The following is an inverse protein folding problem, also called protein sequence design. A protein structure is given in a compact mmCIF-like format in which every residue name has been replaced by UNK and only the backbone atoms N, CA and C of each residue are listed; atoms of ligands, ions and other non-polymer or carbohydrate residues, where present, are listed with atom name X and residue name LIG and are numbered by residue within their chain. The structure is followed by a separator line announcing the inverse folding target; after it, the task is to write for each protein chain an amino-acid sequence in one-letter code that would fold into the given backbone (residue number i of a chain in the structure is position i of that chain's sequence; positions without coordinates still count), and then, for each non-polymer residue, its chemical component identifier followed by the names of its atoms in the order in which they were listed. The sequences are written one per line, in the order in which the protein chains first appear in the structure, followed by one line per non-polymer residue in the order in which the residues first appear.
data_IF_912162871063
#
_entry.id   IF_912162871063
#
_cell.length_a   1.000
_cell.length_b   1.000
_cell.length_c   1.000
_cell.angle_alpha   90.00
_cell.angle_beta   90.00
_cell.angle_gamma   90.00
#
_symmetry.space_group_name_H-M   'P 1'
#
loop_
_entity.id
_entity.type
_entity.pdbx_description
1 polymer ?
#
# COMPACT_ATOMS: atom_id res chain seq x y z
N UNK A 1 24.93 55.18 -57.45
CA UNK A 1 25.20 55.32 -55.92
C UNK A 1 24.06 54.28 -55.99
N UNK A 2 24.44 53.17 -55.48
CA UNK A 2 23.50 51.73 -54.97
C UNK A 2 24.14 51.37 -53.69
N UNK A 3 23.37 51.87 -52.50
CA UNK A 3 23.44 51.11 -51.33
C UNK A 3 22.92 50.07 -51.02
N UNK A 4 24.05 49.07 -50.86
CA UNK A 4 23.38 47.89 -50.72
C UNK A 4 22.58 47.43 -48.81
N UNK A 5 21.77 47.23 -48.49
CA UNK A 5 21.49 47.11 -47.07
C UNK A 5 21.72 46.15 -46.79
N UNK A 6 22.90 45.60 -46.06
CA UNK A 6 22.95 44.18 -45.74
C UNK A 6 21.99 43.89 -43.71
N UNK A 7 20.80 42.80 -43.95
CA UNK A 7 20.36 42.54 -43.31
C UNK A 7 21.16 41.37 -42.52
N UNK A 8 21.57 42.02 -41.53
CA UNK A 8 22.18 40.80 -40.42
C UNK A 8 20.79 40.27 -39.20
N UNK A 9 20.34 38.41 -39.82
CA UNK A 9 19.44 37.90 -39.39
C UNK A 9 20.56 37.52 -38.28
N UNK A 10 19.48 37.75 -36.93
CA UNK A 10 19.94 37.30 -35.12
C UNK A 10 19.21 35.91 -35.02
N UNK A 11 20.05 35.00 -35.27
CA UNK A 11 19.23 33.96 -35.20
C UNK A 11 19.22 34.18 -33.42
N UNK A 12 18.12 33.89 -33.12
CA UNK A 12 17.99 33.60 -31.30
C UNK A 12 17.84 32.01 -31.09
N UNK A 13 19.10 31.82 -30.34
CA UNK A 13 19.15 30.50 -29.96
C UNK A 13 18.31 30.32 -28.67
N UNK A 14 17.41 29.65 -28.79
CA UNK A 14 16.63 29.53 -27.81
C UNK A 14 17.13 28.41 -27.00
N UNK A 15 17.02 28.15 -25.49
CA UNK A 15 17.85 27.04 -25.05
C UNK A 15 17.50 26.11 -24.61
N UNK A 16 18.38 24.93 -25.72
CA UNK A 16 17.88 23.04 -25.15
C UNK A 16 17.97 23.17 -23.61
N UNK A 17 18.13 23.83 -23.01
CA UNK A 17 18.74 23.24 -21.33
C UNK A 17 17.37 22.64 -20.90
N UNK A 18 16.24 22.97 -21.22
CA UNK A 18 15.21 22.60 -20.00
C UNK A 18 15.15 20.95 -20.29
N UNK A 19 14.84 20.08 -21.57
CA UNK A 19 14.61 18.76 -21.48
C UNK A 19 15.66 17.68 -20.85
N UNK A 20 17.09 18.05 -21.26
CA UNK A 20 18.15 17.19 -20.34
C UNK A 20 18.20 18.09 -19.48
N UNK A 21 18.15 18.95 -18.55
CA UNK A 21 17.99 19.03 -17.47
C UNK A 21 16.71 18.46 -16.82
N UNK A 22 15.68 17.84 -17.35
CA UNK A 22 14.31 17.29 -16.92
C UNK A 22 14.91 15.62 -16.85
N UNK A 23 15.70 15.49 -17.99
CA UNK A 23 16.10 13.99 -17.93
C UNK A 23 17.20 13.44 -16.77
N UNK A 24 18.20 14.34 -16.61
CA UNK A 24 19.17 14.30 -15.66
C UNK A 24 18.45 13.98 -14.03
N UNK A 25 17.31 15.29 -13.44
CA UNK A 25 16.87 15.60 -12.22
C UNK A 25 15.77 13.71 -12.14
N UNK A 26 15.18 13.45 -13.52
CA UNK A 26 14.78 11.95 -13.13
C UNK A 26 15.85 11.09 -12.95
N UNK A 27 16.64 10.82 -13.71
CA UNK A 27 18.03 9.66 -13.83
C UNK A 27 18.51 9.87 -11.61
N UNK A 28 18.67 10.97 -11.87
CA UNK A 28 19.12 11.15 -10.10
C UNK A 28 18.18 10.85 -9.22
N UNK A 29 16.76 10.93 -9.41
CA UNK A 29 15.70 11.30 -8.57
C UNK A 29 14.95 9.48 -8.51
N UNK A 30 15.59 9.00 -9.74
CA UNK A 30 15.55 7.00 -9.43
C UNK A 30 16.26 6.71 -8.37
N UNK A 31 17.99 7.17 -8.57
CA UNK A 31 19.16 6.74 -7.89
C UNK A 31 18.44 6.56 -6.12
N UNK A 32 17.90 8.27 -5.76
CA UNK A 32 17.56 8.50 -4.62
C UNK A 32 16.23 7.44 -4.41
N UNK A 33 15.17 7.77 -4.79
CA UNK A 33 14.09 6.64 -4.93
C UNK A 33 14.68 5.30 -4.45
N UNK A 34 15.06 4.59 -5.40
CA UNK A 34 15.73 3.57 -4.96
C UNK A 34 16.66 3.21 -3.53
N UNK A 35 17.00 4.08 -2.90
CA UNK A 35 17.99 4.17 -1.71
C UNK A 35 16.71 4.46 -0.59
N UNK A 36 15.93 5.15 -1.28
CA UNK A 36 14.55 5.67 0.64
C UNK A 36 13.21 5.17 -0.05
N UNK A 37 12.92 4.84 -0.86
CA UNK A 37 11.37 4.78 -0.83
C UNK A 37 11.17 3.09 -1.27
N UNK A 38 11.78 2.59 -2.15
CA UNK A 38 11.80 1.20 -2.58
C UNK A 38 10.88 0.20 -1.70
N UNK A 39 11.83 0.00 -0.72
CA UNK A 39 10.87 -1.03 0.31
C UNK A 39 9.75 -0.75 0.56
N UNK A 40 8.90 0.39 0.40
CA UNK A 40 7.53 0.56 0.98
C UNK A 40 6.81 0.95 -0.40
N UNK A 41 7.34 1.26 -1.57
CA UNK A 41 6.64 1.65 -2.75
C UNK A 41 6.85 0.73 -3.92
N UNK A 42 8.17 -0.19 -3.92
CA UNK A 42 8.32 -1.17 -4.52
C UNK A 42 9.33 -0.54 -6.25
N UNK A 43 9.94 -1.40 -6.39
CA UNK A 43 10.97 -0.76 -7.39
C UNK A 43 10.55 -0.12 -8.78
N UNK A 44 9.76 0.08 -8.84
CA UNK A 44 8.88 0.49 -10.17
C UNK A 44 7.96 1.38 -9.51
N UNK A 45 7.69 1.58 -8.11
CA UNK A 45 6.50 2.53 -7.67
C UNK A 45 5.41 1.84 -7.74
N UNK A 46 5.25 0.09 -7.86
CA UNK A 46 4.03 -0.38 -8.08
C UNK A 46 2.97 -0.91 -6.91
N UNK A 47 3.93 -0.69 -5.82
CA UNK A 47 3.03 -0.27 -4.65
C UNK A 47 4.31 -1.34 -4.09
N UNK A 48 3.18 -1.61 -2.31
CA UNK A 48 4.04 -2.66 -1.30
C UNK A 48 3.12 -2.64 -0.56
N UNK A 49 4.04 -1.97 0.94
CA UNK A 49 3.23 -1.94 1.69
C UNK A 49 2.96 -0.27 1.86
N UNK A 50 3.20 0.43 0.88
CA UNK A 50 3.14 1.78 0.54
C UNK A 50 1.87 1.42 -0.70
N UNK A 51 1.12 2.95 -0.94
CA UNK A 51 0.70 2.78 -2.29
C UNK A 51 1.24 2.74 -3.55
N UNK A 52 0.84 2.46 -4.47
CA UNK A 52 1.55 2.49 -6.13
C UNK A 52 2.01 4.12 -6.23
N UNK A 53 2.75 4.14 -7.25
CA UNK A 53 3.15 5.86 -7.14
C UNK A 53 2.69 5.72 -8.80
N UNK A 54 3.17 4.59 -9.67
CA UNK A 54 2.70 4.79 -11.10
C UNK A 54 1.77 4.76 -11.72
N UNK A 55 0.86 5.88 -11.18
CA UNK A 55 -0.10 5.94 -11.38
C UNK A 55 0.03 7.82 -12.07
N UNK A 56 -0.89 7.62 -13.26
CA UNK A 56 -1.16 8.91 -13.58
C UNK A 56 -1.53 10.16 -12.39
N UNK A 57 -2.11 9.84 -11.88
CA UNK A 57 -2.83 10.61 -10.91
C UNK A 57 -2.65 10.19 -9.58
N UNK A 58 -1.95 11.06 -8.32
CA UNK A 58 -1.66 10.29 -6.79
C UNK A 58 -2.75 11.38 -5.91
N UNK A 59 -3.85 10.64 -5.74
CA UNK A 59 -5.31 11.52 -4.89
C UNK A 59 -4.74 12.44 -3.93
N UNK A 60 -3.56 12.13 -3.46
CA UNK A 60 -2.87 12.62 -1.47
C UNK A 60 -2.22 13.60 -2.30
N UNK A 61 -2.04 13.95 -3.81
CA UNK A 61 -0.60 14.90 -3.87
C UNK A 61 -0.71 14.79 -5.69
N UNK A 62 -1.99 15.91 -5.46
CA UNK A 62 -2.35 16.28 -7.18
C UNK A 62 -1.46 17.60 -7.52
N UNK A 63 -0.44 17.97 -6.78
CA UNK A 63 0.36 18.68 -7.74
C UNK A 63 1.90 18.42 -7.08
N UNK A 64 2.98 19.04 -7.88
CA UNK A 64 4.60 18.98 -7.07
C UNK A 64 4.53 19.88 -5.72
N UNK A 65 4.18 20.58 -5.20
CA UNK A 65 4.34 21.34 -3.88
C UNK A 65 3.37 20.49 -2.63
N UNK A 66 2.10 19.92 -3.31
CA UNK A 66 1.71 18.50 -2.23
C UNK A 66 2.53 17.28 -2.51
N UNK A 67 3.14 16.99 -3.25
CA UNK A 67 3.92 15.72 -3.41
C UNK A 67 5.34 16.12 -2.54
N UNK A 68 6.04 17.02 -2.63
CA UNK A 68 7.16 17.83 -1.86
C UNK A 68 6.88 17.68 -0.49
N UNK A 69 5.52 17.91 0.24
CA UNK A 69 5.17 18.37 1.45
C UNK A 69 5.29 16.55 1.90
N UNK A 70 4.28 15.78 1.06
CA UNK A 70 4.55 14.29 2.00
C UNK A 70 5.53 13.99 1.46
N UNK A 71 6.46 13.67 0.98
CA UNK A 71 8.05 13.21 1.12
C UNK A 71 8.82 13.73 2.17
N UNK A 72 8.62 15.01 2.29
CA UNK A 72 9.72 16.51 3.35
C UNK A 72 9.12 15.98 5.05
N UNK A 73 7.34 15.84 4.87
CA UNK A 73 6.85 15.63 6.74
C UNK A 73 6.54 13.99 6.81
N UNK A 74 6.28 13.34 5.77
CA UNK A 74 5.65 12.25 5.73
C UNK A 74 4.16 12.13 5.76
N UNK A 75 3.75 10.91 6.53
CA UNK A 75 1.95 10.67 6.53
C UNK A 75 2.20 10.46 7.95
N UNK A 76 1.65 11.23 8.98
CA UNK A 76 1.75 10.80 10.30
C UNK A 76 0.59 9.88 10.43
N UNK A 77 0.91 9.21 11.51
CA UNK A 77 -0.63 7.62 11.47
C UNK A 77 -0.41 7.00 10.42
N UNK A 78 0.22 7.42 8.83
CA UNK A 78 -0.20 6.28 7.96
C UNK A 78 0.95 5.65 7.42
N UNK A 79 2.24 5.29 8.33
CA UNK A 79 2.91 4.59 8.21
C UNK A 79 4.42 4.67 7.19
N UNK A 80 3.71 6.38 6.53
CA UNK A 80 5.00 6.76 5.62
C UNK A 80 5.85 8.19 6.44
N UNK A 81 7.19 7.54 6.77
CA UNK A 81 7.73 8.27 7.37
C UNK A 81 8.54 9.57 6.80
N UNK A 82 8.59 11.24 7.57
CA UNK A 82 9.48 12.23 6.47
C UNK A 82 10.74 11.49 6.38
N UNK A 83 11.18 11.91 5.60
CA UNK A 83 12.43 11.85 4.54
C UNK A 83 12.78 12.92 4.97
N UNK A 84 14.07 12.93 5.94
CA UNK A 84 15.30 13.88 6.52
C UNK A 84 16.65 13.58 5.35
N UNK A 85 17.32 14.96 5.53
CA UNK A 85 18.61 14.93 5.37
C UNK A 85 18.30 14.95 3.48
N UNK A 86 17.61 15.32 2.72
CA UNK A 86 17.84 15.71 1.54
C UNK A 86 17.65 17.11 1.47
N UNK A 87 18.74 17.77 0.42
CA UNK A 87 18.87 18.76 -0.20
C UNK A 87 17.62 19.30 -1.29
N UNK A 88 17.16 20.57 -1.23
CA UNK A 88 16.35 20.94 -2.15
C UNK A 88 15.88 20.77 -3.73
N UNK A 89 17.37 20.19 -3.68
CA UNK A 89 17.72 19.85 -5.65
C UNK A 89 17.01 18.34 -5.38
N UNK A 90 17.94 17.65 -4.87
CA UNK A 90 17.57 16.08 -4.59
C UNK A 90 15.69 15.60 -4.34
N UNK A 91 15.23 16.39 -3.79
CA UNK A 91 13.46 16.86 -3.71
C UNK A 91 13.18 17.44 -4.47
N UNK A 92 13.61 18.18 -5.56
CA UNK A 92 13.04 18.04 -6.82
C UNK A 92 13.34 17.04 -7.31
N UNK A 93 14.55 16.10 -7.55
CA UNK A 93 14.54 15.31 -8.20
C UNK A 93 13.98 14.13 -7.98
N UNK A 94 13.32 13.58 -6.75
CA UNK A 94 13.07 12.69 -6.22
C UNK A 94 11.40 13.06 -6.68
N UNK A 95 11.05 14.48 -6.76
CA UNK A 95 9.15 14.63 -7.45
C UNK A 95 9.10 14.55 -8.83
N UNK A 96 10.17 14.83 -9.69
CA UNK A 96 10.50 14.47 -10.74
C UNK A 96 10.34 13.42 -11.76
N UNK A 97 11.29 12.05 -10.78
CA UNK A 97 10.81 10.75 -10.88
C UNK A 97 9.49 10.44 -10.25
N UNK A 98 8.94 10.60 -9.38
CA UNK A 98 7.79 10.16 -9.02
C UNK A 98 6.41 10.62 -9.81
N UNK A 99 6.66 11.86 -10.80
CA UNK A 99 6.01 12.77 -11.97
C UNK A 99 6.56 11.44 -12.85
N UNK A 100 7.24 11.22 -13.43
CA UNK A 100 8.01 10.40 -14.80
C UNK A 100 7.11 8.76 -14.58
N UNK A 101 7.23 8.21 -13.46
CA UNK A 101 6.95 6.51 -13.08
C UNK A 101 4.84 6.84 -13.75
N UNK A 102 4.37 8.05 -12.81
CA UNK A 102 2.93 8.42 -12.90
C UNK A 102 2.57 8.36 -14.57
N UNK A 103 3.37 8.62 -15.75
CA UNK A 103 3.24 8.93 -17.10
C UNK A 103 3.46 7.95 -17.58
N UNK A 104 4.26 6.69 -17.02
CA UNK A 104 5.03 5.51 -17.94
C UNK A 104 3.06 4.85 -18.11
N UNK A 105 3.41 4.28 -19.37
CA UNK A 105 2.15 2.96 -19.36
C UNK A 105 1.96 2.12 -18.21
N UNK A 106 1.17 2.41 -17.40
CA UNK A 106 0.78 1.20 -16.58
C UNK A 106 0.84 -0.75 -16.72
N UNK A 107 1.77 -1.19 -16.67
CA UNK A 107 1.65 -2.89 -17.43
C UNK A 107 0.10 -3.26 -16.56
N UNK A 108 -0.11 -4.05 -17.72
CA UNK A 108 -1.93 -4.87 -17.69
C UNK A 108 -1.26 -5.53 -16.55
N UNK A 109 -2.72 -5.17 -15.67
CA UNK A 109 -2.69 -6.44 -14.37
C UNK A 109 -3.14 -7.97 -15.00
N UNK A 110 -2.40 -9.01 -15.10
CA UNK A 110 -2.93 -10.51 -15.63
C UNK A 110 -4.42 -10.92 -15.03
N UNK A 111 -5.11 -11.05 -15.87
CA UNK A 111 -6.36 -11.57 -15.27
C UNK A 111 -8.03 -10.98 -16.10
N UNK A 112 -8.72 -11.73 -15.52
CA UNK A 112 -9.98 -11.20 -16.12
C UNK A 112 -10.76 -10.76 -14.72
N UNK A 113 -10.50 -9.83 -14.28
CA UNK A 113 -11.64 -8.75 -13.33
C UNK A 113 -13.09 -9.21 -12.99
N UNK A 114 -13.50 -9.42 -13.92
CA UNK A 114 -15.28 -10.15 -13.85
C UNK A 114 -14.83 -11.74 -13.06
N UNK A 115 -14.47 -12.25 -14.09
CA UNK A 115 -14.07 -13.69 -13.26
C UNK A 115 -13.57 -13.47 -12.13
N UNK A 116 -12.70 -12.35 -11.63
CA UNK A 116 -12.23 -12.18 -10.32
C UNK A 116 -13.13 -12.43 -9.31
N UNK A 117 -14.30 -11.01 -9.92
CA UNK A 117 -15.20 -11.11 -8.39
C UNK A 117 -16.24 -12.24 -8.66
N UNK A 118 -16.19 -13.11 -9.68
CA UNK A 118 -16.88 -14.88 -9.41
C UNK A 118 -15.71 -15.46 -8.37
N UNK A 119 -14.27 -15.45 -8.01
CA UNK A 119 -13.80 -16.14 -7.88
C UNK A 119 -13.89 -15.44 -6.30
N UNK A 120 -14.02 -14.34 -5.77
CA UNK A 120 -14.03 -13.67 -4.52
C UNK A 120 -15.26 -13.76 -3.67
N UNK A 121 -16.43 -14.28 -4.35
CA UNK A 121 -17.54 -14.98 -4.46
C UNK A 121 -17.55 -15.98 -3.60
N UNK A 122 -16.77 -16.77 -4.50
CA UNK A 122 -16.44 -18.40 -4.70
C UNK A 122 -15.82 -18.71 -3.45
N UNK A 123 -15.02 -17.52 -3.03
CA UNK A 123 -13.85 -18.27 -1.62
C UNK A 123 -14.65 -17.87 -0.72
N UNK A 124 -15.98 -17.08 -0.41
CA UNK A 124 -16.55 -16.27 0.74
C UNK A 124 -15.91 -14.74 0.92
N UNK A 125 -14.73 -14.14 0.84
CA UNK A 125 -13.96 -13.37 0.95
C UNK A 125 -14.46 -12.23 1.66
N UNK A 126 -15.85 -12.38 1.30
CA UNK A 126 -16.85 -11.26 1.74
C UNK A 126 -17.39 -11.25 3.14
N UNK A 127 -17.10 -12.60 4.01
CA UNK A 127 -16.94 -12.75 5.39
C UNK A 127 -16.13 -12.40 6.31
N UNK A 128 -15.10 -12.10 5.63
CA UNK A 128 -14.14 -11.06 6.28
C UNK A 128 -13.58 -9.64 5.96
N UNK A 129 -13.79 -9.47 4.91
CA UNK A 129 -13.64 -7.83 4.37
C UNK A 129 -14.80 -7.04 3.43
N UNK A 130 -15.16 -6.52 3.72
CA UNK A 130 -15.77 -5.00 3.49
C UNK A 130 -15.58 -4.51 2.36
N UNK A 131 -16.55 -4.48 1.18
CA UNK A 131 -16.60 -3.44 0.00
C UNK A 131 -17.76 -2.72 -0.23
N UNK A 132 -17.51 -1.71 -0.18
CA UNK A 132 -18.54 -0.76 -0.42
C UNK A 132 -19.61 -0.52 0.70
N UNK A 133 -19.02 -0.89 1.76
CA UNK A 133 -20.52 -0.94 3.16
C UNK A 133 -20.75 -2.36 2.98
N UNK A 134 -20.37 -2.92 2.27
CA UNK A 134 -20.74 -4.84 3.03
C UNK A 134 -20.24 -5.95 3.05
N UNK A 135 -20.30 -6.87 4.14
CA UNK A 135 -19.60 -7.56 4.13
C UNK A 135 -19.00 -7.51 6.01
N UNK A 136 -18.13 -8.42 6.10
CA UNK A 136 -17.31 -8.77 7.47
C UNK A 136 -16.10 -7.80 8.01
N UNK A 137 -16.34 -7.50 9.21
CA UNK A 137 -14.95 -6.36 9.58
C UNK A 137 -14.17 -7.13 10.34
N UNK A 138 -13.74 -8.56 9.74
CA UNK A 138 -12.49 -9.19 10.75
C UNK A 138 -11.36 -9.51 9.42
N UNK A 139 -11.14 -8.75 8.40
CA UNK A 139 -9.73 -7.89 7.76
C UNK A 139 -10.06 -6.67 7.27
N UNK A 140 -9.12 -6.03 6.43
CA UNK A 140 -9.20 -5.02 6.27
C UNK A 140 -10.19 -4.70 5.09
N UNK A 141 -10.82 -3.34 5.27
CA UNK A 141 -11.57 -2.90 3.88
C UNK A 141 -10.95 -2.78 2.56
N UNK A 142 -11.65 -3.40 2.08
CA UNK A 142 -11.02 -3.99 0.31
C UNK A 142 -11.72 -2.49 -0.44
N UNK A 143 -12.70 -1.27 0.13
CA UNK A 143 -13.36 -0.90 -1.52
C UNK A 143 -12.21 0.04 -2.14
N UNK A 144 -11.24 0.42 -1.70
CA UNK A 144 -9.82 1.40 -2.50
C UNK A 144 -9.19 0.52 -2.70
N UNK A 145 -8.85 -0.62 -2.33
CA UNK A 145 -7.70 -1.82 -2.01
C UNK A 145 -6.92 -1.55 -3.42
N UNK A 146 -7.28 -1.17 -4.67
CA UNK A 146 -7.18 -1.15 -6.08
C UNK A 146 -5.70 0.15 -6.10
N UNK A 147 -6.07 1.13 -5.20
CA UNK A 147 -5.56 2.52 -5.04
C UNK A 147 -4.40 2.07 -3.70
N UNK A 148 -4.60 1.56 -2.77
CA UNK A 148 -3.75 0.94 -1.99
C UNK A 148 -2.47 0.71 -1.72
N UNK A 149 -2.81 -0.80 -2.64
CA UNK A 149 -1.59 -2.16 -2.79
C UNK A 149 -1.48 -2.19 -4.42
N UNK A 150 -0.33 -2.66 -4.38
CA UNK A 150 -0.16 -2.82 -6.09
C UNK A 150 -0.59 -4.59 -6.39
N UNK A 151 -0.50 -5.07 -7.64
CA UNK A 151 -1.08 -5.99 -8.13
C UNK A 151 0.14 -7.85 -7.53
N UNK A 152 0.94 -6.92 -7.32
CA UNK A 152 2.10 -8.04 -6.81
C UNK A 152 1.74 -8.61 -4.77
N UNK A 153 1.71 -7.13 -4.77
CA UNK A 153 1.44 -7.37 -2.95
C UNK A 153 -0.16 -8.17 -2.85
N UNK A 154 -0.92 -7.63 -3.40
CA UNK A 154 -2.51 -7.98 -3.62
C UNK A 154 -1.98 -9.53 -3.60
N UNK A 155 -1.74 -10.30 -4.62
CA UNK A 155 -0.75 -11.51 -5.09
C UNK A 155 -0.65 -12.29 -3.98
N UNK A 156 0.93 -11.36 -3.30
CA UNK A 156 1.06 -12.17 -1.93
C UNK A 156 0.16 -12.20 -1.06
N UNK A 157 -0.71 -11.25 -0.60
CA UNK A 157 -1.24 -11.41 0.14
C UNK A 157 -2.77 -12.61 0.59
N UNK A 158 -2.76 -12.96 -0.74
CA UNK A 158 -3.93 -13.83 -1.33
C UNK A 158 -2.96 -15.21 -0.78
N UNK A 159 -2.25 -15.32 -1.60
CA UNK A 159 -1.33 -16.95 -1.43
C UNK A 159 -0.51 -16.66 -0.28
N UNK A 160 0.25 -15.85 0.40
CA UNK A 160 1.08 -15.57 1.64
C UNK A 160 0.63 -14.58 2.80
N UNK A 161 -0.76 -14.51 2.90
CA UNK A 161 -0.92 -13.71 4.31
C UNK A 161 -0.75 -13.35 5.02
N UNK A 162 0.36 -14.19 5.62
CA UNK A 162 1.65 -13.78 6.89
C UNK A 162 3.05 -12.92 6.17
N UNK A 163 3.20 -13.18 5.47
CA UNK A 163 4.78 -13.09 4.52
C UNK A 163 5.26 -11.48 4.74
N UNK A 164 4.36 -10.66 5.15
CA UNK A 164 4.61 -9.54 5.16
C UNK A 164 4.49 -8.82 6.97
N UNK A 165 3.97 -9.99 7.53
CA UNK A 165 3.91 -9.43 8.50
C UNK A 165 5.17 -10.18 9.89
N UNK A 166 5.70 -8.81 10.91
CA UNK A 166 6.48 -9.05 11.49
C UNK A 166 6.62 -10.23 12.27
N UNK A 167 7.90 -10.97 12.02
CA UNK A 167 8.10 -11.97 13.02
C UNK A 167 8.86 -11.37 14.60
N UNK A 168 8.43 -12.44 15.42
CA UNK A 168 8.96 -11.91 16.60
C UNK A 168 8.71 -11.13 17.45
N UNK A 169 9.35 -11.03 18.60
CA UNK A 169 9.03 -9.77 19.54
C UNK A 169 9.27 -8.47 19.97
N UNK A 170 8.14 -8.05 19.03
CA UNK A 170 8.69 -6.23 18.59
C UNK A 170 8.39 -5.65 19.78
N UNK A 171 9.23 -4.96 20.14
CA UNK A 171 8.84 -3.74 21.22
C UNK A 171 8.44 -2.34 21.37
N UNK A 172 8.41 -2.67 20.28
CA UNK A 172 7.60 -1.08 19.10
C UNK A 172 6.37 -1.03 18.19
N UNK A 173 5.30 -0.99 18.73
CA UNK A 173 4.91 -1.53 17.42
C UNK A 173 4.85 -0.69 16.24
N UNK A 174 5.13 -1.56 15.26
CA UNK A 174 5.22 -0.52 13.89
C UNK A 174 3.40 -0.76 13.72
N UNK A 175 3.00 0.63 13.01
CA UNK A 175 1.88 0.97 12.42
C UNK A 175 1.19 0.14 11.51
N UNK A 176 -0.07 -0.62 11.73
CA UNK A 176 -0.51 -1.77 11.51
C UNK A 176 -0.89 -2.64 11.57
N UNK A 177 0.33 -3.32 12.41
CA UNK A 177 0.59 -4.68 13.33
C UNK A 177 -0.93 -4.81 13.93
N UNK A 178 -1.11 -3.42 14.36
CA UNK A 178 -2.07 -3.71 15.98
C UNK A 178 -3.65 -3.90 15.47
N UNK A 179 -3.74 -3.25 13.70
CA UNK A 179 -5.11 -3.77 13.58
C UNK A 179 -5.85 -5.05 13.94
N UNK A 180 -5.07 -5.75 12.94
CA UNK A 180 -5.12 -7.07 12.62
C UNK A 180 -4.58 -8.08 13.61
N UNK A 181 -4.11 -7.79 14.21
CA UNK A 181 -3.23 -8.94 15.13
C UNK A 181 -4.42 -9.80 15.92
N UNK A 182 -3.95 -11.14 15.48
CA UNK A 182 -4.74 -12.46 16.03
C UNK A 182 -4.43 -12.54 17.36
N UNK A 183 -5.30 -13.14 18.32
CA UNK A 183 -5.20 -13.07 20.03
C UNK A 183 -5.95 -14.50 20.24
N UNK A 184 -5.75 -15.00 21.54
CA UNK A 184 -6.25 -16.15 21.58
C UNK A 184 -6.26 -15.74 23.20
N UNK A 185 -7.40 -16.07 23.87
CA UNK A 185 -7.89 -15.33 25.42
C UNK A 185 -8.50 -16.90 25.76
N UNK A 186 -8.05 -17.47 26.87
CA UNK A 186 -8.12 -18.81 27.86
C UNK A 186 -8.95 -17.68 28.92
N UNK A 187 -10.11 -18.12 29.14
CA UNK A 187 -10.77 -18.19 30.31
C UNK A 187 -10.29 -18.77 31.72
N UNK A 188 -10.72 -18.40 33.14
CA UNK A 188 -10.10 -19.92 33.90
C UNK A 188 -10.84 -20.77 34.19
N UNK A 189 -12.32 -20.92 33.31
CA UNK A 189 -13.62 -21.72 33.54
C UNK A 189 -13.15 -22.59 32.26
N UNK A 190 -11.63 -21.95 31.57
CA UNK A 190 -11.62 -23.38 29.98
C UNK A 190 -12.19 -22.44 28.98
N UNK A 191 -12.78 -21.66 28.65
CA UNK A 191 -13.45 -21.36 27.22
C UNK A 191 -12.39 -20.23 26.71
N UNK A 192 -12.57 -20.70 25.20
CA UNK A 192 -11.15 -20.09 24.59
C UNK A 192 -12.22 -19.30 23.78
N UNK A 193 -11.81 -17.55 23.57
CA UNK A 193 -12.18 -16.79 22.48
C UNK A 193 -10.85 -16.51 22.07
N UNK A 194 -10.94 -16.69 20.42
CA UNK A 194 -9.71 -16.46 19.35
C UNK A 194 -10.38 -15.51 18.26
N UNK A 195 -9.50 -14.74 18.15
CA UNK A 195 -10.14 -13.35 17.32
C UNK A 195 -9.32 -12.53 17.07
N UNK A 196 -9.15 -11.02 16.44
CA UNK A 196 -8.79 -9.73 16.71
C UNK A 196 -8.68 -9.05 17.26
N UNK A 197 -7.65 -8.51 18.08
CA UNK A 197 -7.58 -7.57 19.35
C UNK A 197 -8.02 -6.30 18.67
N UNK A 198 -8.90 -5.44 19.24
CA UNK A 198 -9.51 -4.51 18.64
C UNK A 198 -8.81 -3.58 19.72
N UNK A 199 -9.18 -3.78 21.12
CA UNK A 199 -8.33 -2.68 21.96
C UNK A 199 -7.54 -3.46 23.27
N UNK A 200 -6.78 -3.28 23.46
CA UNK A 200 -5.92 -3.63 24.97
C UNK A 200 -5.74 -2.24 25.86
N UNK A 201 -5.70 -2.37 27.56
CA UNK A 201 -5.22 -1.90 28.19
C UNK A 201 -4.37 -3.01 29.23
N UNK A 202 -4.49 -2.15 30.42
CA UNK A 202 -3.92 -3.19 31.41
C UNK A 202 -4.93 -3.85 32.08
N UNK A 203 -5.84 -3.37 32.40
CA UNK A 203 -7.27 -4.45 32.81
C UNK A 203 -7.79 -4.93 31.91
N UNK A 204 -8.60 -4.76 30.59
CA UNK A 204 -8.69 -5.31 30.00
C UNK A 204 -8.37 -5.20 28.30
N UNK A 205 -9.24 -6.63 27.80
CA UNK A 205 -8.60 -7.01 26.12
C UNK A 205 -10.16 -6.80 25.63
N UNK A 206 -10.48 -6.21 24.80
CA UNK A 206 -11.53 -6.48 23.33
C UNK A 206 -11.11 -7.51 22.21
N UNK A 207 -11.73 -8.16 22.15
CA UNK A 207 -11.33 -9.55 21.02
C UNK A 207 -12.92 -9.44 20.36
N UNK A 208 -12.36 -9.39 18.93
CA UNK A 208 -13.52 -9.45 17.55
C UNK A 208 -13.59 -10.70 17.06
N UNK A 209 -14.50 -11.59 17.49
CA UNK A 209 -14.28 -13.29 16.70
C UNK A 209 -14.50 -13.54 15.30
N UNK A 210 -14.55 -14.46 14.82
CA UNK A 210 -14.83 -14.84 13.63
C UNK A 210 -15.75 -14.64 13.10
N UNK A 211 -17.20 -14.85 13.88
CA UNK A 211 -18.34 -14.25 13.88
C UNK A 211 -18.64 -13.36 13.78
N UNK A 212 -17.99 -11.88 13.99
CA UNK A 212 -17.70 -10.73 14.42
C UNK A 212 -18.37 -10.63 15.57
N UNK A 213 -18.61 -11.47 16.59
CA UNK A 213 -19.23 -10.62 17.73
C UNK A 213 -18.03 -10.50 18.77
N UNK A 214 -18.26 -8.83 19.66
CA UNK A 214 -17.63 -8.12 20.60
C UNK A 214 -17.48 -9.02 21.59
N UNK A 215 -15.69 -9.42 22.72
CA UNK A 215 -15.70 -9.67 23.39
C UNK A 215 -14.83 -8.76 24.41
N UNK A 216 -15.48 -8.12 25.51
CA UNK A 216 -14.07 -7.59 26.67
C UNK A 216 -14.36 -8.32 27.66
N UNK A 217 -13.03 -8.70 27.63
CA UNK A 217 -12.93 -9.79 28.94
C UNK A 217 -11.56 -8.80 29.88
N UNK A 218 -11.84 -8.81 31.14
CA UNK A 218 -10.75 -8.27 31.91
C UNK A 218 -9.79 -9.56 32.67
N UNK A 219 -8.52 -8.72 32.11
CA UNK A 219 -7.10 -9.84 32.07
C UNK A 219 -7.10 -10.56 33.41
N UNK A 220 -8.04 -10.27 34.71
CA UNK A 220 -7.73 -11.20 35.91
C UNK A 220 -9.00 -12.34 35.68
N UNK A 221 -9.57 -11.97 34.42
CA UNK A 221 -10.55 -13.18 34.44
C UNK A 221 -9.80 -13.90 33.24
N UNK A 222 -8.91 -14.05 32.54
CA UNK A 222 -8.38 -14.75 31.58
C UNK A 222 -7.17 -15.22 32.18
N UNK A 223 -7.06 -16.84 31.59
CA UNK A 223 -6.15 -17.66 32.58
C UNK A 223 -4.80 -17.24 32.04
N UNK A 224 -4.92 -16.96 30.39
CA UNK A 224 -3.86 -16.44 28.92
C UNK A 224 -4.30 -15.57 28.34
N UNK A 225 -3.81 -14.70 27.98
CA UNK A 225 -3.83 -13.88 26.56
C UNK A 225 -2.73 -14.20 26.03
N UNK A 226 -2.92 -14.90 24.70
CA UNK A 226 -1.49 -15.11 23.80
C UNK A 226 -2.01 -14.27 22.65
N UNK A 227 -0.93 -13.20 22.03
CA UNK A 227 -0.76 -12.84 21.00
C UNK A 227 -0.23 -13.55 19.81
N UNK A 228 -0.86 -13.57 18.69
CA UNK A 228 -0.42 -14.46 17.70
C UNK A 228 0.42 -13.77 16.66
N UNK A 229 1.94 -13.08 16.85
CA UNK A 229 2.41 -12.41 16.26
C UNK A 229 2.76 -12.99 15.25
N UNK A 230 3.12 -12.66 13.97
CA UNK A 230 3.67 -13.28 12.78
C UNK A 230 2.43 -14.33 12.27
N UNK A 231 1.07 -14.00 12.59
CA UNK A 231 0.41 -15.23 12.16
C UNK A 231 -0.96 -14.27 11.33
N UNK A 232 -1.92 -14.62 10.51
CA UNK A 232 -2.39 -14.40 10.15
C UNK A 232 -4.39 -14.71 10.17
N UNK A 233 -5.31 -14.45 10.55
CA UNK A 233 -6.38 -15.07 10.23
C UNK A 233 -6.82 -15.41 9.18
N UNK A 234 -6.46 -14.64 7.81
CA UNK A 234 -6.71 -15.03 6.45
C UNK A 234 -5.96 -16.38 6.15
N UNK A 235 -7.20 -17.29 5.85
CA UNK A 235 -6.31 -18.82 5.32
C UNK A 235 -5.26 -17.98 3.87
N UNK A 236 -4.01 -19.37 3.77
CA UNK A 236 -3.84 -19.17 2.81
C UNK A 236 -4.70 -19.74 1.31
N UNK A 237 -4.62 -18.95 0.29
CA UNK A 237 -5.45 -19.76 -0.80
C UNK A 237 -4.74 -20.26 -1.90
N UNK A 238 -3.04 -20.40 -1.77
CA UNK A 238 -2.27 -21.25 -2.31
C UNK A 238 -2.48 -22.59 -2.95
N UNK A 239 -3.01 -23.32 -2.09
CA UNK A 239 -3.65 -24.39 -2.49
C UNK A 239 -4.92 -24.57 -2.82
N UNK A 240 -5.78 -24.05 -2.96
CA UNK A 240 -7.51 -23.42 -3.09
C UNK A 240 -7.68 -22.75 -4.22
N UNK A 241 -6.41 -22.02 -5.49
CA UNK A 241 -6.94 -21.36 -6.53
C UNK A 241 -6.03 -21.85 -7.17
N UNK A 242 -6.00 -22.61 -8.95
CA UNK A 242 -5.27 -22.14 -10.21
C UNK A 242 -4.88 -20.76 -10.36
N UNK A 243 -3.55 -20.72 -10.75
CA UNK A 243 -2.79 -19.88 -10.98
C UNK A 243 -3.45 -18.88 -12.28
N UNK A 244 -4.52 -19.09 -12.95
CA UNK A 244 -5.55 -18.31 -13.52
C UNK A 244 -6.80 -17.87 -12.43
N UNK A 245 -6.86 -18.27 -11.68
CA UNK A 245 -7.74 -18.14 -10.89
C UNK A 245 -7.24 -16.91 -9.91
N UNK A 246 -5.93 -16.89 -9.25
CA UNK A 246 -5.24 -16.17 -8.78
C UNK A 246 -5.02 -14.86 -9.05
N UNK A 247 -4.45 -14.93 -10.90
CA UNK A 247 -4.65 -13.67 -11.59
C UNK A 247 -5.78 -12.91 -12.10
N UNK A 248 -7.44 -13.64 -11.95
CA UNK A 248 -8.32 -13.25 -12.28
C UNK A 248 -9.00 -12.36 -11.07
N UNK A 249 -8.46 -12.84 -9.51
CA UNK A 249 -8.62 -12.10 -8.64
C UNK A 249 -7.74 -10.88 -8.57
N UNK A 250 -6.77 -11.02 -8.83
CA UNK A 250 -5.76 -9.86 -8.63
C UNK A 250 -6.11 -8.51 -9.54
N UNK A 251 -6.23 -9.15 -10.64
CA UNK A 251 -6.99 -7.86 -11.49
C UNK A 251 -8.84 -7.46 -10.92
N UNK A 252 -9.19 -8.33 -10.36
CA UNK A 252 -10.71 -7.85 -9.84
C UNK A 252 -10.03 -6.51 -8.33
N UNK A 253 -9.41 -6.91 -7.67
CA UNK A 253 -9.21 -6.31 -6.54
C UNK A 253 -8.02 -4.99 -6.82
N UNK A 254 -7.31 -5.12 -7.78
CA UNK A 254 -6.84 -3.81 -8.62
C UNK A 254 -7.39 -3.25 -9.23
N UNK A 255 -8.67 -3.10 -9.34
CA UNK A 255 -9.74 -2.80 -9.76
C UNK A 255 -10.90 -1.51 -8.77
N UNK A 256 -11.02 -2.35 -7.82
CA UNK A 256 -11.37 -1.84 -6.66
C UNK A 256 -11.28 0.05 -6.13
N UNK A 257 -12.11 0.38 -6.05
CA UNK A 257 -11.73 2.46 -5.99
C UNK A 257 -12.06 2.59 -6.98
N UNK A 258 -11.94 2.12 -8.36
CA UNK A 258 -11.36 2.55 -9.69
C UNK A 258 -10.37 3.05 -9.75
N UNK A 259 -9.43 2.26 -9.69
CA UNK A 259 -7.77 2.38 -9.54
C UNK A 259 -7.16 1.61 -10.96
N UNK A 260 -8.18 1.25 -11.85
CA UNK A 260 -7.79 1.10 -13.52
C UNK A 260 -8.62 1.42 -14.25
#
# INVERSE_FOLDING_TARGET
MRMTLLSLALAAMLPTVSAAQGASDIAEGKKLFGGLCVTCHGFDGGGGAGPPLNRPKLLSAPDDASLRNIIAEGIPNRGMPRVRRVTDEEMRQLVAYVRSIGKSARAAVPGDAVRGGQVYAKLGCAGCHIINGSGGSLGPELTNIGWIRGPDYLREAVLEPAARLPQGNLAIPARGYNEFLPVTVVLHDGAEIRGIRLNEDVFTIQVRDATGKFHSVRKSDAAVVRKEIGTSLMPSYATRLAAGEVDDLVAYLSRLGGAL
#
